data_IF_938326264056
#
_entry.id   IF_938326264056
#
_cell.length_a   1.000
_cell.length_b   1.000
_cell.length_c   1.000
_cell.angle_alpha   90.00
_cell.angle_beta   90.00
_cell.angle_gamma   90.00
#
_symmetry.space_group_name_H-M   'P 1'
#
loop_
_entity.id
_entity.type
_entity.pdbx_description
1 polymer ?
#
# COMPACT_ATOMS: atom_id res chain seq x y z
N UNK A 1 12.11 -9.87 -12.62
CA UNK A 1 10.79 -8.54 -12.99
C UNK A 1 9.83 -8.91 -11.49
N UNK A 2 9.76 -7.96 -10.77
CA UNK A 2 8.85 -8.09 -9.67
C UNK A 2 7.51 -7.30 -9.43
N UNK A 3 6.31 -7.61 -9.00
CA UNK A 3 5.38 -7.26 -8.98
C UNK A 3 5.10 -6.66 -7.67
N UNK A 4 5.30 -4.90 -7.57
CA UNK A 4 4.96 -4.14 -6.22
C UNK A 4 3.53 -3.85 -6.44
N UNK A 5 3.27 -3.93 -5.16
CA UNK A 5 1.59 -3.36 -5.16
C UNK A 5 2.22 -2.15 -3.62
N UNK A 6 1.42 -0.94 -4.55
CA UNK A 6 1.59 0.33 -3.41
C UNK A 6 0.11 0.73 -2.96
N UNK A 7 0.07 1.18 -1.49
CA UNK A 7 -1.33 2.01 -1.50
C UNK A 7 -0.83 3.55 -1.54
N UNK A 8 -1.94 4.17 -1.44
CA UNK A 8 -2.31 5.61 -1.85
C UNK A 8 -1.47 6.79 -0.31
N UNK A 9 -2.73 6.08 0.59
CA UNK A 9 -3.23 6.81 1.26
C UNK A 9 -2.15 6.59 2.68
N UNK A 10 -1.08 7.93 3.36
CA UNK A 10 -0.16 7.20 4.08
C UNK A 10 1.20 6.67 3.68
N UNK A 11 0.92 6.83 2.39
CA UNK A 11 1.88 6.05 1.72
C UNK A 11 2.79 6.92 0.82
N UNK A 12 2.00 7.11 -0.70
CA UNK A 12 2.64 7.79 -1.46
C UNK A 12 2.15 9.40 -1.28
N UNK A 13 0.78 9.45 -0.66
CA UNK A 13 0.77 10.94 0.16
C UNK A 13 1.28 11.26 1.07
N UNK A 14 2.14 10.66 1.88
CA UNK A 14 2.83 11.27 3.09
C UNK A 14 4.35 11.40 2.17
N UNK A 15 5.10 10.50 1.60
CA UNK A 15 6.16 10.74 0.99
C UNK A 15 6.07 10.46 -0.51
N UNK A 16 6.00 11.17 -1.41
CA UNK A 16 5.57 11.20 -2.82
C UNK A 16 7.19 11.49 -3.71
N UNK A 17 7.78 12.06 -3.09
CA UNK A 17 9.03 12.14 -3.64
C UNK A 17 10.09 10.70 -4.06
N UNK A 18 9.72 9.61 -2.96
CA UNK A 18 10.47 8.65 -2.43
C UNK A 18 9.57 7.56 -3.39
N UNK A 19 8.46 7.35 -3.32
CA UNK A 19 7.71 6.80 -3.96
C UNK A 19 7.63 6.89 -6.00
N UNK A 20 8.24 8.27 -6.16
CA UNK A 20 8.34 9.20 -7.34
C UNK A 20 9.47 7.95 -7.64
N UNK A 21 10.73 8.38 -6.71
CA UNK A 21 11.62 7.37 -7.44
C UNK A 21 11.87 6.32 -6.92
N UNK A 22 10.75 5.33 -6.49
CA UNK A 22 10.80 4.26 -6.29
C UNK A 22 10.01 3.47 -7.47
N UNK A 23 9.00 4.28 -7.95
CA UNK A 23 8.17 3.84 -8.90
C UNK A 23 8.69 3.95 -10.49
N UNK A 24 10.19 4.91 -10.30
CA UNK A 24 10.69 5.25 -11.99
C UNK A 24 11.67 4.16 -11.92
N UNK A 25 12.77 3.55 -10.68
CA UNK A 25 13.52 3.11 -10.73
C UNK A 25 13.33 1.68 -11.16
N UNK A 26 14.30 0.84 -12.05
CA UNK A 26 14.45 -0.53 -12.64
C UNK A 26 13.49 -1.09 -13.17
N UNK A 27 13.47 -2.12 -13.37
CA UNK A 27 12.36 -2.79 -14.69
C UNK A 27 11.75 -3.70 -13.44
N UNK A 28 10.65 -2.84 -12.85
CA UNK A 28 9.67 -3.86 -12.12
C UNK A 28 7.56 -3.50 -12.85
N UNK A 29 7.10 -3.98 -12.68
CA UNK A 29 5.71 -3.97 -12.60
C UNK A 29 5.37 -3.53 -11.32
N UNK A 30 4.35 -2.64 -11.14
CA UNK A 30 3.73 -1.08 -10.63
C UNK A 30 2.42 -1.38 -10.50
N UNK A 31 1.62 -2.02 -9.33
CA UNK A 31 0.29 -2.47 -9.61
C UNK A 31 -0.19 -0.82 -7.91
N UNK A 32 -0.80 -0.11 -8.34
CA UNK A 32 -1.88 0.45 -7.38
C UNK A 32 -2.80 0.54 -6.93
N UNK A 33 -2.71 0.01 -5.37
CA UNK A 33 -3.79 -0.88 -5.02
C UNK A 33 -4.53 -0.08 -3.86
N UNK A 34 -5.32 0.94 -3.91
CA UNK A 34 -6.52 1.75 -3.03
C UNK A 34 -7.73 1.37 -2.77
N UNK A 35 -8.03 1.72 -1.78
CA UNK A 35 -9.43 1.82 -0.82
C UNK A 35 -10.01 3.17 -0.64
N UNK A 36 -9.63 3.75 -1.93
CA UNK A 36 -10.36 5.24 -2.34
C UNK A 36 -11.80 5.06 -3.24
N UNK A 37 -12.83 5.35 -2.60
CA UNK A 37 -14.15 5.68 -3.90
C UNK A 37 -13.53 5.31 -5.06
N UNK A 38 -13.91 4.36 -5.90
CA UNK A 38 -14.37 4.49 -7.12
C UNK A 38 -14.62 5.65 -7.98
N UNK A 39 -15.93 6.70 -7.22
CA UNK A 39 -16.18 7.46 -8.25
C UNK A 39 -14.92 8.13 -8.39
N UNK A 40 -14.55 8.68 -7.32
CA UNK A 40 -13.37 10.03 -7.80
C UNK A 40 -11.65 8.90 -8.13
N UNK A 41 -11.95 7.93 -9.17
CA UNK A 41 -10.92 7.83 -9.92
C UNK A 41 -10.42 8.58 -10.98
N UNK A 42 -11.08 9.60 -11.29
CA UNK A 42 -10.25 10.71 -12.13
C UNK A 42 -9.69 11.75 -11.33
N UNK A 43 -9.78 11.63 -9.74
CA UNK A 43 -8.50 12.26 -8.90
C UNK A 43 -7.63 11.56 -7.96
N UNK A 44 -7.86 10.60 -8.55
CA UNK A 44 -6.87 9.21 -8.21
C UNK A 44 -5.51 9.12 -8.68
N UNK A 45 -5.78 9.43 -10.27
CA UNK A 45 -5.01 9.17 -11.49
C UNK A 45 -4.58 10.81 -11.84
N UNK A 46 -5.09 12.45 -10.97
CA UNK A 46 -4.42 13.26 -11.46
C UNK A 46 -3.20 13.17 -10.13
N UNK A 47 -3.73 12.98 -9.33
CA UNK A 47 -3.06 12.90 -8.16
C UNK A 47 -1.49 11.96 -8.26
N UNK A 48 -1.56 10.99 -8.99
CA UNK A 48 -0.67 9.69 -9.60
C UNK A 48 0.02 10.80 -10.64
N UNK A 49 -0.08 11.30 -11.42
CA UNK A 49 0.37 12.37 -12.48
C UNK A 49 1.16 13.28 -12.18
N UNK A 50 0.19 13.97 -10.73
CA UNK A 50 0.89 15.09 -10.60
C UNK A 50 1.95 15.03 -9.48
N UNK A 51 2.15 13.78 -8.82
CA UNK A 51 3.38 12.76 -8.16
C UNK A 51 4.40 12.34 -9.16
N UNK A 52 4.21 12.34 -10.23
CA UNK A 52 4.97 12.07 -10.73
C UNK A 52 4.89 9.88 -10.72
N UNK A 53 4.27 9.49 -10.18
CA UNK A 53 4.08 8.05 -9.88
C UNK A 53 3.82 7.25 -11.18
N UNK A 54 4.95 6.47 -11.71
CA UNK A 54 4.59 5.35 -12.97
C UNK A 54 3.78 4.37 -12.55
N UNK A 55 3.04 3.51 -12.49
CA UNK A 55 2.22 2.85 -12.37
C UNK A 55 1.68 1.75 -13.88
N UNK A 56 1.58 0.49 -13.67
CA UNK A 56 1.33 -0.42 -14.78
C UNK A 56 -0.19 -0.63 -14.75
N UNK A 57 -0.47 -0.52 -13.45
CA UNK A 57 -1.88 -0.85 -13.04
C UNK A 57 -2.29 -0.33 -11.87
N UNK A 58 -3.85 0.42 -11.97
CA UNK A 58 -4.82 1.19 -11.12
C UNK A 58 -6.08 0.47 -10.39
N UNK A 59 -5.86 -0.27 -9.28
CA UNK A 59 -7.08 -1.07 -8.94
C UNK A 59 -7.84 -0.49 -7.61
N UNK A 60 -8.81 -0.32 -7.75
CA UNK A 60 -9.89 0.76 -6.73
C UNK A 60 -10.47 -0.11 -6.67
N UNK A 61 -11.04 -0.19 -4.88
CA UNK A 61 -11.57 -1.24 -4.32
C UNK A 61 -13.25 -0.72 -4.85
N UNK A 62 -14.45 -2.13 -4.39
CA UNK A 62 -15.80 -1.49 -4.74
C UNK A 62 -16.46 -1.04 -3.79
N UNK A 63 -17.53 -0.15 -3.86
CA UNK A 63 -18.10 0.75 -2.24
C UNK A 63 -18.11 0.03 -1.48
N UNK A 64 -18.74 -1.40 -2.07
CA UNK A 64 -19.38 -2.69 -0.60
C UNK A 64 -17.94 -3.46 -0.08
N UNK A 65 -17.08 -3.39 -0.57
CA UNK A 65 -16.20 -4.31 -0.17
C UNK A 65 -15.49 -4.02 1.09
N UNK A 66 -14.97 -5.10 1.85
CA UNK A 66 -14.42 -4.90 2.95
C UNK A 66 -13.10 -4.74 2.92
N UNK A 67 -12.16 -3.57 3.32
CA UNK A 67 -10.59 -2.67 2.94
C UNK A 67 -9.65 -4.50 2.87
N UNK A 68 -9.67 -4.78 4.31
CA UNK A 68 -8.57 -6.17 4.43
C UNK A 68 -9.29 -7.15 3.18
N UNK A 69 -10.15 -7.58 3.37
CA UNK A 69 -10.22 -8.44 2.59
C UNK A 69 -10.15 -8.76 1.29
N UNK A 70 -10.38 -7.31 0.87
CA UNK A 70 -10.43 -7.46 -0.68
C UNK A 70 -8.95 -7.36 -1.17
N UNK A 71 -8.74 -5.67 -0.28
CA UNK A 71 -6.84 -5.99 -0.53
C UNK A 71 -5.72 -7.32 -0.46
N UNK A 72 -6.21 -8.03 0.55
CA UNK A 72 -5.48 -9.50 0.70
C UNK A 72 -5.79 -10.11 -0.20
N UNK A 73 -7.47 -10.30 -1.26
CA UNK A 73 -7.73 -10.84 -2.17
C UNK A 73 -6.99 -10.28 -3.93
N UNK A 74 -6.81 -8.87 -3.35
CA UNK A 74 -6.50 -8.31 -4.78
C UNK A 74 -4.83 -8.74 -4.57
N UNK A 75 -4.31 -8.69 -3.82
CA UNK A 75 -2.73 -8.90 -3.78
C UNK A 75 -2.35 -10.15 -3.71
N UNK A 76 -2.99 -11.30 -3.41
CA UNK A 76 -2.66 -12.77 -3.89
C UNK A 76 -2.75 -12.90 -5.37
N UNK A 77 -4.71 -12.34 -5.75
CA UNK A 77 -4.59 -12.70 -7.15
C UNK A 77 -4.00 -12.00 -8.27
N UNK A 78 -3.19 -10.92 -7.97
CA UNK A 78 -2.03 -9.99 -8.96
C UNK A 78 -0.98 -10.88 -8.52
N UNK A 79 -0.46 -11.63 -7.98
CA UNK A 79 0.71 -11.81 -7.36
C UNK A 79 1.97 -11.17 -7.51
N UNK A 80 1.47 -10.74 -6.23
CA UNK A 80 1.86 -9.08 -5.61
C UNK A 80 3.59 -9.91 -4.84
N UNK A 81 5.02 -9.71 -5.30
CA UNK A 81 5.93 -10.32 -4.40
C UNK A 81 6.24 -9.12 -3.12
N UNK A 82 6.52 -7.71 -3.61
CA UNK A 82 6.11 -6.63 -2.12
C UNK A 82 4.52 -5.98 -2.23
N UNK A 83 4.41 -5.52 -0.96
CA UNK A 83 3.08 -4.81 -0.48
C UNK A 83 4.28 -4.22 0.29
N UNK A 84 3.77 -2.86 -0.20
CA UNK A 84 4.08 -1.39 0.26
C UNK A 84 2.56 -0.54 1.19
N UNK A 85 2.42 -0.91 2.45
CA UNK A 85 1.37 -0.13 3.18
C UNK A 85 1.32 0.53 4.32
N UNK A 86 0.60 1.33 4.81
CA UNK A 86 0.49 2.37 6.12
C UNK A 86 -0.39 1.24 7.02
N UNK A 87 -0.96 0.85 7.02
CA UNK A 87 -2.08 -0.30 7.60
C UNK A 87 -1.69 -1.57 7.97
N UNK A 88 -0.93 -1.70 9.19
CA UNK A 88 -0.41 -3.10 9.64
C UNK A 88 -1.44 -4.43 9.50
N UNK A 89 -2.53 -4.27 9.82
CA UNK A 89 -4.00 -5.15 9.73
C UNK A 89 -3.72 -5.71 8.35
N UNK A 90 -3.37 -4.82 7.47
CA UNK A 90 -3.28 -5.58 5.74
C UNK A 90 -2.24 -6.29 5.46
N UNK A 91 -0.77 -5.95 6.13
CA UNK A 91 -0.05 -6.83 6.02
C UNK A 91 0.71 -7.96 6.49
N UNK A 92 -0.59 -7.98 7.72
CA UNK A 92 -0.39 -8.89 9.02
C UNK A 92 -1.28 -9.88 8.51
N UNK A 93 -2.33 -9.65 7.87
CA UNK A 93 -3.19 -11.19 6.76
C UNK A 93 -2.91 -11.45 5.80
N UNK A 94 -1.10 -11.06 5.04
CA UNK A 94 -0.39 -11.72 3.88
C UNK A 94 0.00 -12.77 4.42
N UNK A 95 -0.10 -13.61 2.94
CA UNK A 95 0.71 -14.92 3.33
C UNK A 95 1.93 -14.69 3.49
N UNK A 96 3.09 -15.61 3.77
CA UNK A 96 4.21 -15.62 4.17
C UNK A 96 5.39 -15.76 3.19
N UNK A 97 4.56 -15.60 1.78
CA UNK A 97 6.01 -15.79 0.24
C UNK A 97 5.75 -14.21 -0.17
N UNK A 98 4.72 -13.26 0.41
CA UNK A 98 5.00 -11.90 0.54
C UNK A 98 5.64 -10.62 1.19
N UNK A 99 6.36 -10.15 0.59
CA UNK A 99 7.67 -9.36 1.53
C UNK A 99 6.29 -7.83 1.78
N UNK A 100 6.60 -7.58 3.19
CA UNK A 100 6.33 -6.36 3.09
C UNK A 100 6.78 -5.66 3.86
N UNK A 101 6.46 -3.94 3.26
CA UNK A 101 7.30 -2.84 3.87
C UNK A 101 6.28 -1.96 4.27
N UNK A 102 6.36 -1.86 5.81
CA UNK A 102 5.15 -0.82 5.94
C UNK A 102 5.95 0.55 6.30
N UNK A 103 4.67 1.53 5.60
CA UNK A 103 4.72 2.83 5.95
C UNK A 103 4.34 3.29 7.62
N UNK A 104 4.99 3.84 8.29
CA UNK A 104 4.57 3.90 9.73
C UNK A 104 4.97 5.52 9.70
N UNK A 105 4.28 6.60 10.33
CA UNK A 105 4.19 7.85 10.81
C UNK A 105 3.78 8.09 12.19
N UNK A 106 3.82 8.48 12.67
CA UNK A 106 3.54 9.05 14.19
C UNK A 106 2.14 9.87 14.09
N UNK A 107 1.92 10.04 12.91
CA UNK A 107 0.11 10.68 12.45
C UNK A 107 -0.64 9.89 12.47
N UNK A 108 -0.30 8.42 11.91
CA UNK A 108 -1.36 7.15 11.42
C UNK A 108 -1.34 6.05 12.64
N UNK A 109 -0.09 5.71 12.21
CA UNK A 109 0.30 4.01 13.14
C UNK A 109 1.57 4.41 13.64
N UNK A 110 2.10 4.77 14.67
CA UNK A 110 3.31 5.37 15.87
C UNK A 110 3.73 3.86 15.78
N UNK A 111 5.27 3.55 15.14
CA UNK A 111 6.21 2.11 15.55
C UNK A 111 6.42 2.51 17.31
N UNK A 112 6.68 3.63 17.28
CA UNK A 112 7.24 3.06 18.70
C UNK A 112 6.03 2.72 20.18
N UNK A 113 4.64 3.16 19.78
CA UNK A 113 3.28 2.73 20.36
C UNK A 113 3.43 1.00 20.30
N UNK A 114 3.13 0.97 18.80
CA UNK A 114 3.37 -1.00 18.39
C UNK A 114 4.31 -1.69 19.30
N UNK A 115 5.88 -1.14 18.96
CA UNK A 115 6.95 -2.17 19.49
C UNK A 115 6.28 -1.99 21.28
N UNK A 116 6.32 -0.74 21.74
CA UNK A 116 6.16 -1.01 23.40
C UNK A 116 4.60 -1.44 23.77
N UNK A 117 3.78 -1.97 22.95
CA UNK A 117 2.24 -3.00 23.15
C UNK A 117 2.63 -4.10 22.66
N UNK A 118 3.56 -4.73 22.11
CA UNK A 118 4.06 -5.93 21.90
C UNK A 118 5.03 -6.16 22.87
N UNK A 119 5.47 -5.35 23.97
CA UNK A 119 6.39 -5.64 24.98
C UNK A 119 5.58 -6.03 26.43
N UNK A 120 4.76 -5.23 26.19
CA UNK A 120 3.94 -5.95 27.38
C UNK A 120 2.62 -6.87 27.29
N UNK A 121 2.14 -7.61 26.33
CA UNK A 121 1.92 -8.40 25.97
C UNK A 121 2.62 -10.27 26.02
N UNK A 122 3.72 -10.05 26.46
CA UNK A 122 4.63 -11.28 26.94
C UNK A 122 5.25 -11.14 28.27
N UNK A 123 4.06 -10.40 29.21
CA UNK A 123 4.40 -10.17 30.33
C UNK A 123 3.00 -11.11 31.24
#
# INVERSE_FOLDING_TARGET
>A
MMKIGIDIDGVITDIPELFKSITNFGNHEIHIITYRDPKNRQDIIDLLKSSYIRYDHLHIAPDDASMIEWKKAKIIELGIDVMIEDTPEILASLPDNIHRIWVCSPKVYDLNKAIKGMRKSKR
#
